data_IF_542443256272
#
_entry.id   IF_542443256272
#
_cell.length_a   1.000
_cell.length_b   1.000
_cell.length_c   1.000
_cell.angle_alpha   90.00
_cell.angle_beta   90.00
_cell.angle_gamma   90.00
#
_symmetry.space_group_name_H-M   'P 1'
#
loop_
_entity.id
_entity.type
_entity.pdbx_description
1 polymer ?
#
# COMPACT_ATOMS: atom_id res chain seq x y z
N UNK A 1 23.56 -34.12 -24.05
CA UNK A 1 23.88 -32.34 -23.47
C UNK A 1 23.68 -31.44 -23.19
N UNK A 2 22.45 -30.94 -24.78
CA UNK A 2 21.77 -30.47 -25.08
C UNK A 2 20.39 -30.01 -24.31
N UNK A 3 19.89 -31.14 -24.08
CA UNK A 3 18.56 -31.16 -23.59
C UNK A 3 18.60 -30.96 -21.73
N UNK A 4 19.87 -31.69 -21.29
CA UNK A 4 20.54 -31.58 -19.90
C UNK A 4 20.77 -29.95 -19.63
N UNK A 5 21.10 -29.11 -20.38
CA UNK A 5 21.61 -27.32 -20.24
C UNK A 5 20.18 -26.84 -20.46
N UNK A 6 19.33 -27.59 -21.29
CA UNK A 6 17.73 -26.42 -21.33
C UNK A 6 16.93 -26.61 -20.71
N UNK A 7 16.70 -28.26 -19.63
CA UNK A 7 16.34 -28.49 -18.74
C UNK A 7 16.81 -27.73 -17.13
N UNK A 8 18.40 -27.53 -16.91
CA UNK A 8 19.05 -26.93 -15.97
C UNK A 8 18.57 -25.49 -15.83
N UNK A 9 18.65 -24.38 -17.35
CA UNK A 9 18.04 -22.96 -17.68
C UNK A 9 16.55 -22.80 -17.33
N UNK A 10 15.86 -24.01 -17.48
CA UNK A 10 14.26 -23.70 -16.87
C UNK A 10 14.19 -23.93 -15.47
N UNK A 11 14.78 -24.84 -15.16
CA UNK A 11 15.01 -24.75 -13.72
C UNK A 11 15.63 -24.06 -12.97
N UNK A 12 16.42 -23.23 -13.51
CA UNK A 12 17.05 -21.89 -12.59
C UNK A 12 16.55 -20.81 -12.63
N UNK A 13 16.14 -20.82 -14.07
CA UNK A 13 15.69 -18.79 -14.52
C UNK A 13 14.45 -18.63 -13.13
N UNK A 14 13.12 -19.36 -13.16
CA UNK A 14 12.56 -18.48 -11.41
C UNK A 14 13.34 -18.18 -10.23
N UNK A 15 14.58 -19.44 -9.93
CA UNK A 15 15.39 -18.71 -8.72
C UNK A 15 15.63 -17.53 -9.05
N UNK A 16 16.85 -17.41 -10.14
CA UNK A 16 17.42 -15.71 -10.92
C UNK A 16 16.56 -15.44 -11.00
N UNK A 17 15.55 -14.99 -11.47
CA UNK A 17 14.33 -14.07 -11.63
C UNK A 17 14.05 -13.91 -9.85
N UNK A 18 13.62 -14.09 -9.13
CA UNK A 18 13.31 -14.07 -7.80
C UNK A 18 14.30 -13.69 -7.16
N UNK A 19 15.32 -14.20 -7.11
CA UNK A 19 16.38 -13.17 -6.86
C UNK A 19 16.81 -11.93 -7.04
N UNK A 20 17.16 -11.75 -8.49
CA UNK A 20 17.24 -10.28 -8.57
C UNK A 20 16.00 -9.64 -8.60
N UNK A 21 14.38 -9.76 -8.40
CA UNK A 21 13.41 -9.14 -8.11
C UNK A 21 13.38 -8.54 -6.43
N UNK A 22 13.86 -9.49 -5.83
CA UNK A 22 14.26 -9.26 -3.93
C UNK A 22 15.24 -8.80 -3.81
N UNK A 23 16.53 -8.35 -4.31
CA UNK A 23 17.15 -7.27 -4.69
C UNK A 23 16.53 -6.31 -5.28
N UNK A 24 16.46 -5.91 -6.39
CA UNK A 24 15.73 -4.58 -6.60
C UNK A 24 14.56 -4.34 -5.77
N UNK A 25 13.46 -5.04 -5.11
CA UNK A 25 12.87 -4.52 -4.00
C UNK A 25 13.39 -3.81 -3.20
N UNK A 26 14.42 -4.43 -2.23
CA UNK A 26 15.14 -4.53 -1.32
C UNK A 26 15.98 -2.42 -1.58
N UNK A 27 16.36 -2.33 -3.24
CA UNK A 27 17.11 -1.05 -3.15
C UNK A 27 15.77 -0.24 -3.51
N UNK A 28 14.78 -0.33 -3.88
CA UNK A 28 13.84 0.70 -4.08
C UNK A 28 13.36 1.27 -2.48
N UNK A 29 13.18 -0.27 -1.93
CA UNK A 29 12.81 0.44 -0.38
C UNK A 29 13.77 0.33 0.31
N UNK A 30 14.69 1.00 0.28
CA UNK A 30 15.85 1.55 0.61
C UNK A 30 15.87 2.96 0.50
N UNK A 31 15.76 2.98 -1.31
CA UNK A 31 15.54 4.62 -1.48
C UNK A 31 14.64 5.43 -1.30
N UNK A 32 13.60 4.85 -1.00
CA UNK A 32 12.33 5.28 -0.88
C UNK A 32 12.60 5.84 1.19
N UNK A 33 13.08 4.80 1.68
CA UNK A 33 13.56 5.45 3.28
C UNK A 33 14.17 6.40 3.36
N UNK A 34 15.59 6.48 2.91
CA UNK A 34 16.33 7.17 2.58
C UNK A 34 15.89 8.87 1.89
N UNK A 35 15.03 8.84 0.68
CA UNK A 35 13.88 10.03 0.60
C UNK A 35 13.57 10.39 1.38
N UNK A 36 12.66 9.39 2.40
CA UNK A 36 11.40 10.08 3.34
C UNK A 36 12.26 10.92 4.57
N UNK A 37 13.27 9.58 4.38
CA UNK A 37 14.29 10.64 5.48
C UNK A 37 14.69 11.91 5.55
N UNK A 38 15.77 12.59 4.40
CA UNK A 38 15.72 13.34 4.16
C UNK A 38 15.00 14.30 4.07
N UNK A 39 13.80 13.98 3.87
CA UNK A 39 12.46 15.20 3.75
C UNK A 39 12.18 15.79 4.36
N UNK A 40 12.32 14.83 5.85
CA UNK A 40 11.93 14.83 7.26
C UNK A 40 12.86 15.63 8.22
N UNK A 41 14.25 15.46 7.48
CA UNK A 41 15.61 16.69 8.21
C UNK A 41 15.61 17.76 7.59
N UNK A 42 14.97 18.11 6.41
CA UNK A 42 14.69 19.48 5.59
C UNK A 42 13.77 20.56 6.18
N UNK A 43 12.79 19.72 6.85
CA UNK A 43 11.31 19.96 7.61
C UNK A 43 11.89 20.24 9.03
N UNK A 44 13.07 19.75 9.64
CA UNK A 44 13.09 19.81 11.21
C UNK A 44 12.71 22.10 11.49
N UNK A 45 11.43 22.60 11.53
CA UNK A 45 11.56 23.40 11.54
C UNK A 45 12.42 24.76 12.77
N UNK A 46 13.06 25.74 12.26
CA UNK A 46 13.43 26.59 13.21
C UNK A 46 12.36 27.34 13.42
N UNK A 47 11.37 26.73 14.35
CA UNK A 47 10.55 27.03 15.52
C UNK A 47 10.59 28.53 15.55
N UNK A 48 10.40 29.60 14.93
CA UNK A 48 10.44 30.72 15.47
C UNK A 48 9.00 31.63 16.40
N UNK A 49 7.90 30.89 16.25
CA UNK A 49 6.75 31.20 16.93
C UNK A 49 6.03 29.82 17.04
N UNK A 50 5.24 29.78 18.05
CA UNK A 50 4.15 28.63 18.38
C UNK A 50 3.13 28.07 16.98
N UNK A 51 2.43 29.36 16.30
CA UNK A 51 1.66 29.46 15.68
C UNK A 51 2.02 29.57 13.99
N UNK A 52 3.75 29.47 13.93
CA UNK A 52 3.69 29.51 12.40
C UNK A 52 2.92 28.09 11.93
N UNK A 53 2.81 27.94 10.52
CA UNK A 53 2.49 26.85 9.80
C UNK A 53 3.78 25.91 9.55
N UNK A 54 4.25 24.69 10.03
CA UNK A 54 5.28 24.42 9.26
C UNK A 54 4.76 23.08 7.65
N UNK A 55 5.25 23.89 6.67
CA UNK A 55 5.06 23.06 5.78
C UNK A 55 5.24 21.81 5.84
N UNK A 56 4.13 20.79 5.40
CA UNK A 56 4.41 19.29 5.00
C UNK A 56 5.85 19.00 3.86
N UNK A 57 6.31 17.78 3.82
CA UNK A 57 6.95 18.00 2.75
C UNK A 57 6.36 17.30 1.36
N UNK A 58 6.12 17.52 0.37
CA UNK A 58 5.13 17.51 -0.48
C UNK A 58 3.81 18.73 -0.40
N UNK A 59 3.32 18.94 0.16
CA UNK A 59 2.45 19.37 0.67
C UNK A 59 1.44 19.40 -0.35
N UNK A 60 1.74 19.92 -1.61
CA UNK A 60 0.87 20.29 -2.55
C UNK A 60 0.38 18.72 -2.95
N UNK A 61 1.14 17.82 -3.02
CA UNK A 61 0.49 16.51 -3.06
C UNK A 61 0.21 15.62 -2.25
N UNK A 62 0.11 15.77 -1.11
CA UNK A 62 -0.41 15.68 0.07
C UNK A 62 -2.03 15.94 -0.01
N UNK A 63 -2.13 17.74 0.04
CA UNK A 63 -3.42 18.19 -0.14
C UNK A 63 -4.55 17.52 -1.30
N UNK A 64 -4.25 16.99 -2.36
CA UNK A 64 -4.49 16.62 -3.73
C UNK A 64 -4.90 15.45 -3.73
N UNK A 65 -4.66 14.42 -2.92
CA UNK A 65 -4.25 13.14 -2.80
C UNK A 65 -5.62 13.35 -1.35
N UNK A 66 -5.75 13.88 -0.38
CA UNK A 66 -6.71 14.13 0.49
C UNK A 66 -7.79 14.76 -0.79
N UNK A 67 -7.91 15.49 -1.05
CA UNK A 67 -8.56 15.81 -2.18
C UNK A 67 -9.62 14.92 -2.80
N UNK A 68 -8.74 14.20 -3.54
CA UNK A 68 -8.82 13.14 -4.42
C UNK A 68 -9.82 11.94 -3.23
N UNK A 69 -9.37 11.71 -2.08
CA UNK A 69 -9.95 10.65 -1.20
C UNK A 69 -11.39 11.40 -1.05
N UNK A 70 -11.03 12.81 -0.49
CA UNK A 70 -12.87 13.26 -0.57
C UNK A 70 -13.53 13.66 -1.76
N UNK A 71 -13.33 13.03 -2.56
CA UNK A 71 -13.88 12.98 -4.39
C UNK A 71 -14.25 11.83 -4.26
N UNK A 72 -13.84 10.81 -4.33
CA UNK A 72 -13.94 9.56 -4.13
C UNK A 72 -15.23 8.92 -3.48
N UNK A 73 -15.30 9.27 -1.79
CA UNK A 73 -16.39 9.42 -1.41
C UNK A 73 -17.59 10.17 -1.63
N UNK A 74 -17.25 11.83 -1.95
CA UNK A 74 -18.39 12.22 -2.76
C UNK A 74 -19.38 11.66 -3.79
N UNK A 75 -18.62 11.18 -4.36
CA UNK A 75 -18.72 10.61 -6.08
C UNK A 75 -19.39 8.86 -6.14
N UNK A 76 -19.05 8.02 -4.58
CA UNK A 76 -19.51 6.92 -4.42
C UNK A 76 -18.34 6.30 -5.31
N UNK A 77 -17.55 6.24 -5.39
CA UNK A 77 -16.66 5.34 -6.35
C UNK A 77 -17.26 5.05 -7.88
N UNK A 78 -17.76 5.86 -8.20
CA UNK A 78 -18.45 6.11 -9.67
C UNK A 78 -17.30 5.53 -11.04
N UNK A 79 -16.51 5.94 -10.90
CA UNK A 79 -15.31 5.37 -11.81
C UNK A 79 -15.18 3.69 -12.19
N UNK A 80 -15.07 3.00 -10.26
CA UNK A 80 -14.79 1.94 -10.38
C UNK A 80 -15.49 0.56 -11.19
N UNK A 81 -15.73 0.87 -12.68
CA UNK A 81 -16.85 0.25 -13.09
C UNK A 81 -16.33 -0.75 -14.50
N UNK A 82 -15.14 -0.52 -14.40
CA UNK A 82 -13.95 -1.03 -15.34
C UNK A 82 -12.62 -1.89 -15.01
N UNK A 83 -12.02 -2.74 -15.91
CA UNK A 83 -10.77 -3.53 -15.08
C UNK A 83 -9.52 -2.56 -15.38
N UNK A 84 -10.12 -1.72 -16.34
CA UNK A 84 -9.00 -0.55 -16.98
C UNK A 84 -8.73 0.76 -15.67
N UNK A 85 -9.95 1.18 -15.03
CA UNK A 85 -10.33 1.91 -14.41
C UNK A 85 -9.16 1.70 -12.84
N UNK A 86 -8.24 0.49 -12.91
CA UNK A 86 -7.86 -0.12 -12.02
C UNK A 86 -5.94 0.32 -11.84
N UNK A 87 -5.86 0.58 -13.26
CA UNK A 87 -4.21 0.52 -13.66
C UNK A 87 -3.80 1.73 -13.21
N UNK A 88 -4.24 2.83 -14.15
CA UNK A 88 -3.72 4.24 -14.58
C UNK A 88 -4.29 4.98 -12.89
N UNK A 89 -2.81 5.20 -12.34
CA UNK A 89 -2.91 6.12 -11.48
C UNK A 89 -3.44 7.87 -11.88
N UNK A 90 -4.18 8.50 -10.66
CA UNK A 90 -3.92 9.27 -11.04
C UNK A 90 -3.06 10.95 -10.92
N UNK A 91 -1.85 10.04 -9.93
CA UNK A 91 -1.19 10.77 -9.33
C UNK A 91 0.45 10.18 -10.57
N UNK A 92 0.84 10.85 -10.84
CA UNK A 92 2.54 11.09 -11.43
C UNK A 92 3.09 11.58 -10.21
N UNK A 93 3.85 11.11 -9.57
CA UNK A 93 4.54 11.35 -8.34
C UNK A 93 5.69 12.08 -9.15
N UNK A 94 6.20 12.04 -10.51
CA UNK A 94 7.48 13.01 -10.47
C UNK A 94 7.00 14.12 -11.21
N UNK A 95 6.09 14.74 -11.56
CA UNK A 95 5.49 15.35 -11.55
C UNK A 95 5.37 16.45 -10.56
N UNK A 96 5.34 15.74 -9.16
CA UNK A 96 5.51 16.56 -7.80
C UNK A 96 7.05 17.13 -7.38
N UNK A 97 8.12 16.37 -8.22
CA UNK A 97 9.24 16.46 -7.96
C UNK A 97 9.77 15.08 -7.07
N UNK A 98 9.39 14.21 -7.10
CA UNK A 98 9.55 12.71 -6.58
C UNK A 98 11.04 12.35 -7.91
N UNK A 99 11.68 11.64 -7.45
CA UNK A 99 12.68 11.07 -7.99
C UNK A 99 12.00 9.68 -9.05
N UNK A 100 10.93 8.98 -8.25
CA UNK A 100 10.12 7.36 -9.24
C UNK A 100 9.38 7.63 -8.51
N UNK A 101 8.48 6.82 -9.21
CA UNK A 101 6.50 6.38 -8.51
C UNK A 101 6.97 5.35 -7.81
N UNK A 102 7.56 5.17 -6.64
CA UNK A 102 7.74 4.44 -5.45
C UNK A 102 6.89 5.27 -4.19
N UNK A 103 5.27 4.92 -4.32
CA UNK A 103 4.94 5.86 -3.38
C UNK A 103 5.30 5.61 -1.95
N UNK A 104 5.56 4.30 -1.14
CA UNK A 104 5.31 4.20 -0.26
C UNK A 104 6.24 2.62 0.18
N UNK A 105 6.01 2.31 0.99
CA UNK A 105 6.35 0.14 1.59
C UNK A 105 5.20 -0.30 2.22
N UNK A 106 4.71 -1.22 2.41
CA UNK A 106 3.70 -2.17 2.84
C UNK A 106 4.88 -3.29 3.88
N UNK A 107 4.41 -3.53 4.66
CA UNK A 107 4.84 -4.27 5.79
C UNK A 107 3.95 -5.23 6.44
N UNK A 108 4.01 -6.68 6.24
CA UNK A 108 3.35 -7.15 7.32
C UNK A 108 3.82 -8.62 7.97
N UNK A 109 4.87 -8.47 9.58
CA UNK A 109 5.27 -9.27 9.52
C UNK A 109 4.44 -10.50 9.80
N UNK A 110 3.35 -11.09 9.39
CA UNK A 110 2.91 -12.37 9.69
C UNK A 110 3.09 -12.83 8.44
N UNK A 111 3.54 -12.18 7.30
CA UNK A 111 4.27 -12.77 6.21
C UNK A 111 5.20 -12.77 5.97
N UNK A 112 6.15 -11.87 6.90
CA UNK A 112 7.74 -12.02 6.61
C UNK A 112 7.97 -10.86 5.45
N UNK A 113 7.16 -10.14 5.01
CA UNK A 113 6.79 -9.16 3.95
C UNK A 113 6.83 -7.61 3.75
N UNK A 114 8.16 -7.59 3.03
CA UNK A 114 7.65 -5.76 2.85
C UNK A 114 8.19 -5.82 1.70
N UNK A 115 7.29 -4.89 0.32
CA UNK A 115 7.03 -4.45 -0.51
C UNK A 115 7.50 -3.09 -0.74
N UNK A 116 7.91 -2.68 -1.85
CA UNK A 116 7.53 -0.70 -2.60
C UNK A 116 6.01 -1.19 -2.78
N UNK A 117 5.25 0.24 -2.67
CA UNK A 117 3.79 0.24 -2.83
C UNK A 117 3.78 1.09 -4.12
N UNK A 118 3.44 0.88 -5.02
CA UNK A 118 3.04 2.04 -6.37
C UNK A 118 1.66 2.40 -6.60
N UNK A 119 1.22 3.70 -6.57
CA UNK A 119 0.00 3.83 -6.91
C UNK A 119 -0.38 3.27 -8.71
N UNK A 120 -2.04 2.99 -8.65
CA UNK A 120 -2.19 2.47 -10.00
C UNK A 120 -2.02 0.98 -10.06
N UNK A 121 -2.62 -0.21 -10.43
CA UNK A 121 -1.93 -1.65 -10.45
C UNK A 121 -2.01 -1.84 -12.18
N UNK A 122 -1.08 -0.87 -12.78
CA UNK A 122 -0.16 -1.21 -13.98
C UNK A 122 -0.11 -2.81 -13.83
N UNK A 123 0.54 -2.99 -15.39
CA UNK A 123 1.25 -4.47 -15.32
C UNK A 123 3.03 -4.72 -14.73
N UNK A 124 3.15 -3.44 -15.15
CA UNK A 124 4.62 -2.56 -14.22
C UNK A 124 4.80 -2.19 -12.90
N UNK A 125 3.70 -1.90 -12.09
CA UNK A 125 3.59 -1.39 -10.99
C UNK A 125 3.79 -2.83 -9.73
N UNK A 126 2.73 -3.61 -10.44
CA UNK A 126 1.95 -5.19 -10.04
C UNK A 126 3.47 -6.05 -9.76
N UNK A 127 4.34 -5.91 -11.32
CA UNK A 127 5.30 -6.94 -11.09
C UNK A 127 6.67 -6.18 -10.43
N UNK A 128 6.70 -5.33 -9.97
CA UNK A 128 7.26 -3.89 -9.47
C UNK A 128 7.47 -4.04 -7.63
N UNK A 129 6.14 -4.84 -7.09
CA UNK A 129 5.67 -4.75 -6.32
C UNK A 129 3.91 -4.30 -5.96
N UNK A 130 3.33 -4.27 -4.45
CA UNK A 130 2.12 -4.39 -4.34
C UNK A 130 1.95 -2.58 -5.03
N UNK A 131 0.59 -2.51 -5.67
CA UNK A 131 -0.50 -1.41 -5.86
C UNK A 131 -1.63 -1.04 -5.22
N UNK A 132 -1.82 0.10 -4.91
CA UNK A 132 -2.98 0.69 -4.67
C UNK A 132 -3.66 0.62 -6.09
N UNK A 133 -4.92 0.13 -5.92
CA UNK A 133 -6.25 0.10 -7.26
C UNK A 133 -6.49 1.49 -7.66
N UNK A 134 -6.28 2.17 -8.72
CA UNK A 134 -6.88 3.03 -8.84
C UNK A 134 -8.62 3.45 -8.50
N UNK A 135 -8.84 4.17 -9.06
CA UNK A 135 -10.64 4.97 -8.10
C UNK A 135 -10.72 3.85 -6.81
N UNK A 136 -9.55 4.01 -6.18
CA UNK A 136 -9.61 3.94 -4.68
C UNK A 136 -9.34 4.68 -3.49
N UNK A 137 -9.21 4.51 -2.44
CA UNK A 137 -8.46 6.01 -1.64
C UNK A 137 -6.35 6.09 -1.63
N UNK A 138 -5.96 7.02 -1.66
CA UNK A 138 -4.48 6.90 -1.54
C UNK A 138 -4.66 6.74 -0.17
N UNK A 139 -3.27 5.76 0.38
CA UNK A 139 -2.99 5.29 1.60
C UNK A 139 -2.39 6.53 2.57
N UNK A 140 -3.06 7.34 3.22
CA UNK A 140 -2.72 8.47 3.49
C UNK A 140 -3.56 8.88 4.84
N UNK A 141 -4.62 8.11 5.20
CA UNK A 141 -5.03 7.57 6.63
C UNK A 141 -6.39 9.39 6.36
N UNK A 142 -7.16 8.36 7.01
CA UNK A 142 -8.38 9.32 7.07
C UNK A 142 -10.15 8.31 6.99
N UNK A 143 -11.19 9.20 7.16
CA UNK A 143 -12.05 8.65 7.71
C UNK A 143 -12.65 9.08 6.12
N UNK A 144 -13.85 7.49 6.21
CA UNK A 144 -14.40 7.82 4.51
C UNK A 144 -13.26 6.80 3.79
N UNK A 145 -12.15 6.08 3.80
CA UNK A 145 -11.73 5.66 3.15
C UNK A 145 -11.46 4.47 3.29
N UNK A 146 -10.64 3.88 1.97
CA UNK A 146 -10.68 2.16 1.79
C UNK A 146 -9.35 2.52 0.80
N UNK A 147 -8.65 2.12 0.98
CA UNK A 147 -7.15 1.86 0.15
C UNK A 147 -7.09 0.62 -0.27
N UNK A 148 -7.44 -0.28 -1.29
CA UNK A 148 -7.27 -1.27 -2.24
C UNK A 148 -5.82 -1.66 -2.74
N UNK A 149 -4.66 -2.56 -1.66
CA UNK A 149 -3.46 -2.98 -2.38
C UNK A 149 -3.90 -4.24 -3.06
N UNK A 150 -3.32 -4.32 -4.11
CA UNK A 150 -3.39 -5.37 -4.69
C UNK A 150 -1.75 -6.21 -4.61
N UNK A 151 -1.93 -7.49 -5.00
CA UNK A 151 -0.34 -8.03 -4.99
C UNK A 151 -0.53 -8.84 -5.46
N UNK A 152 0.19 -9.60 -6.77
CA UNK A 152 0.07 -10.57 -7.22
C UNK A 152 0.03 -11.76 -6.25
N UNK A 153 -0.59 -13.26 -6.44
CA UNK A 153 -0.80 -14.70 -5.53
C UNK A 153 0.52 -15.27 -5.47
N UNK A 154 1.44 -15.15 -6.50
CA UNK A 154 3.07 -15.69 -6.85
C UNK A 154 2.88 -15.06 -8.14
N UNK A 155 4.37 -15.09 -8.59
CA UNK A 155 4.93 -14.69 -9.48
C UNK A 155 5.84 -15.07 -10.02
N UNK A 156 6.62 -15.17 -11.08
CA UNK A 156 8.06 -15.88 -11.28
C UNK A 156 9.10 -16.15 -10.46
N UNK A 157 8.30 -17.50 -9.61
CA UNK A 157 8.75 -17.88 -8.58
C UNK A 157 9.37 -16.87 -7.06
N UNK A 158 8.33 -15.81 -7.33
CA UNK A 158 8.40 -14.19 -6.20
C UNK A 158 6.99 -14.76 -5.39
N UNK A 159 7.39 -14.44 -3.84
CA UNK A 159 6.23 -14.60 -3.59
C UNK A 159 4.93 -13.30 -3.59
N UNK A 160 5.10 -12.05 -3.15
CA UNK A 160 4.60 -11.24 -3.05
C UNK A 160 3.07 -11.53 -2.41
N UNK A 161 1.90 -11.85 -2.53
CA UNK A 161 0.63 -11.96 -1.44
C UNK A 161 1.12 -13.33 -1.20
N UNK A 162 1.74 -14.33 -1.72
CA UNK A 162 1.25 -16.02 -1.33
C UNK A 162 0.77 -16.37 -0.12
N UNK A 163 1.39 -15.57 0.88
CA UNK A 163 1.34 -16.10 2.22
C UNK A 163 0.06 -15.91 3.01
N UNK A 164 -1.00 -14.87 2.42
CA UNK A 164 -1.96 -14.14 2.74
C UNK A 164 -2.95 -14.82 3.45
N UNK A 165 -3.12 -15.86 3.03
CA UNK A 165 -4.22 -16.71 3.97
C UNK A 165 -3.36 -16.88 5.56
N UNK A 166 -2.36 -16.96 5.94
CA UNK A 166 -1.34 -16.65 7.12
C UNK A 166 -2.19 -15.67 7.92
N UNK A 167 -2.80 -14.51 7.42
CA UNK A 167 -3.32 -13.72 8.05
C UNK A 167 -4.34 -14.41 8.72
N UNK A 168 -4.76 -13.47 10.20
CA UNK A 168 -5.74 -13.91 11.32
C UNK A 168 -6.19 -12.13 11.75
N UNK A 169 -6.94 -12.21 12.41
CA UNK A 169 -7.50 -11.03 12.99
C UNK A 169 -6.69 -10.08 14.03
N UNK A 170 -6.50 -9.72 13.63
CA UNK A 170 -5.67 -8.45 15.15
C UNK A 170 -4.48 -8.64 14.31
N UNK A 171 -4.17 -9.58 13.47
CA UNK A 171 -2.54 -8.94 12.69
C UNK A 171 -2.26 -7.79 12.07
N UNK A 172 -1.34 -7.17 12.11
CA UNK A 172 -1.24 -5.93 12.24
C UNK A 172 -0.36 -5.76 10.24
N UNK A 173 -0.82 -4.59 9.49
CA UNK A 173 -0.06 -4.30 8.66
C UNK A 173 0.47 -2.59 8.60
N UNK A 174 1.53 -2.41 7.97
CA UNK A 174 1.83 -1.12 8.51
C UNK A 174 1.65 -0.36 6.68
N UNK A 175 1.60 0.90 6.43
CA UNK A 175 2.19 1.43 5.18
C UNK A 175 2.57 2.49 5.60
N UNK A 176 4.08 2.49 5.26
CA UNK A 176 4.87 4.47 5.37
C UNK A 176 4.61 4.72 4.24
N UNK A 177 4.32 5.99 4.21
CA UNK A 177 4.36 6.91 3.36
C UNK A 177 5.23 7.94 3.09
N UNK A 178 5.20 9.15 2.61
CA UNK A 178 6.52 9.97 2.90
C UNK A 178 6.32 11.14 4.00
N UNK A 179 5.44 10.99 4.65
CA UNK A 179 4.93 11.33 5.69
C UNK A 179 4.71 10.42 7.02
N UNK A 180 4.40 9.73 7.08
CA UNK A 180 4.50 9.12 8.53
C UNK A 180 3.90 7.26 8.08
N UNK A 181 4.32 6.57 8.97
CA UNK A 181 3.99 5.05 8.86
C UNK A 181 2.50 5.10 9.51
N UNK A 182 1.28 4.14 8.81
CA UNK A 182 -0.18 4.31 9.35
C UNK A 182 0.37 2.72 9.78
N UNK A 183 -0.47 2.51 11.09
CA UNK A 183 -0.68 1.28 11.63
C UNK A 183 -2.21 0.72 11.36
N UNK A 184 -2.58 -0.64 10.32
CA UNK A 184 -4.05 -1.28 10.00
C UNK A 184 -3.93 -2.45 11.30
N UNK A 185 -5.07 -3.04 11.74
CA UNK A 185 -5.15 -4.57 12.02
C UNK A 185 -6.69 -5.59 11.36
N UNK A 186 -6.12 -5.85 10.71
CA UNK A 186 -7.22 -6.92 10.58
C UNK A 186 -8.16 -7.06 11.31
N UNK A 187 -9.72 -6.97 10.31
CA UNK A 187 -10.67 -6.80 11.28
C UNK A 187 -11.57 -7.78 10.46
N UNK A 188 -11.72 -8.32 8.79
CA UNK A 188 -12.34 -9.06 8.64
C UNK A 188 -11.69 -9.52 7.04
N UNK A 189 -12.11 -11.12 6.92
CA UNK A 189 -11.63 -11.51 5.41
C UNK A 189 -12.73 -12.23 4.68
N UNK A 190 -12.60 -12.27 3.41
CA UNK A 190 -14.10 -12.64 2.43
C UNK A 190 -12.80 -13.06 1.28
N UNK A 191 -14.09 -13.61 0.66
CA UNK A 191 -13.69 -14.56 -0.77
C UNK A 191 -14.71 -13.92 -1.61
N UNK A 192 -14.62 -13.18 -3.11
CA UNK A 192 -15.79 -12.81 -3.90
C UNK A 192 -14.87 -12.88 -4.76
N UNK A 193 -16.50 -12.74 -6.00
CA UNK A 193 -15.64 -13.01 -7.70
C UNK A 193 -14.94 -11.61 -7.99
N UNK A 194 -14.75 -12.09 -9.05
CA UNK A 194 -13.82 -11.09 -9.70
C UNK A 194 -13.98 -9.55 -9.91
N UNK A 195 -15.75 -10.19 -10.05
CA UNK A 195 -16.18 -8.29 -10.75
C UNK A 195 -17.33 -8.00 -9.08
N UNK A 196 -17.09 -8.56 -8.14
CA UNK A 196 -17.66 -7.59 -7.35
C UNK A 196 -17.55 -6.91 -6.88
N UNK A 197 -16.98 -5.37 -7.32
CA UNK A 197 -16.67 -4.26 -6.67
C UNK A 197 -17.41 -3.65 -5.61
N UNK A 198 -18.22 -4.28 -5.35
CA UNK A 198 -19.36 -3.77 -4.11
C UNK A 198 -18.33 -3.91 -2.78
N UNK A 199 -17.79 -5.17 -2.64
CA UNK A 199 -17.12 -5.55 -1.37
C UNK A 199 -15.90 -4.49 -0.98
N UNK A 200 -15.30 -3.70 -2.27
CA UNK A 200 -14.09 -3.11 -2.26
C UNK A 200 -14.91 -1.04 -1.99
N UNK A 201 -15.92 -1.13 -2.04
CA UNK A 201 -16.20 0.16 -1.90
C UNK A 201 -15.54 1.04 -0.38
N UNK A 202 -15.53 1.95 -0.31
CA UNK A 202 -15.86 3.22 0.77
C UNK A 202 -16.79 2.92 1.47
N UNK A 203 -16.02 2.90 2.97
CA UNK A 203 -17.47 2.35 4.32
C UNK A 203 -17.03 3.56 4.92
N UNK A 204 -18.54 4.00 5.63
CA UNK A 204 -18.84 5.42 6.21
C UNK A 204 -17.61 5.23 7.65
N UNK A 205 -17.37 6.51 8.11
CA UNK A 205 -17.00 6.32 8.98
C UNK A 205 -15.61 5.41 9.47
N UNK A 206 -15.35 4.81 8.23
CA UNK A 206 -13.83 3.83 8.67
C UNK A 206 -12.54 4.23 7.84
N UNK A 207 -11.26 4.13 8.48
CA UNK A 207 -10.23 4.09 7.55
C UNK A 207 -9.62 3.24 7.23
N UNK A 208 -9.54 2.46 5.85
CA UNK A 208 -9.66 1.04 5.82
C UNK A 208 -8.47 1.16 5.04
N UNK A 209 -7.48 0.10 4.95
CA UNK A 209 -6.83 -0.85 3.80
C UNK A 209 -7.22 -1.83 3.54
N UNK A 210 -7.93 -2.27 1.96
CA UNK A 210 -8.16 -3.55 1.65
C UNK A 210 -6.53 -4.69 0.79
N UNK A 211 -6.32 -5.27 1.61
CA UNK A 211 -5.40 -6.39 0.50
C UNK A 211 -5.73 -7.05 -0.16
N UNK A 212 -5.54 -6.86 -1.48
CA UNK A 212 -6.65 -8.30 -2.30
C UNK A 212 -5.40 -8.78 -3.22
N UNK A 213 -5.41 -10.40 -3.67
CA UNK A 213 -4.85 -11.32 -4.03
C UNK A 213 -6.03 -11.76 -5.21
N UNK A 214 -5.24 -12.67 -6.40
CA UNK A 214 -5.94 -13.53 -6.92
C UNK A 214 -6.25 -15.18 -5.89
N UNK A 215 -7.20 -15.78 -6.06
CA UNK A 215 -7.60 -17.09 -5.43
C UNK A 215 -8.24 -17.82 -5.99
N UNK A 216 -8.51 -19.42 -5.66
CA UNK A 216 -7.06 -19.82 -4.78
C UNK A 216 -5.73 -19.65 -5.73
N UNK A 217 -4.82 -19.75 -4.81
CA UNK A 217 -3.39 -20.12 -5.65
C UNK A 217 -3.65 -20.70 -6.94
N UNK A 218 -2.95 -20.85 -8.05
CA UNK A 218 -2.46 -21.44 -9.04
C UNK A 218 -4.29 -21.47 -9.89
N UNK A 219 -5.30 -20.91 -9.54
CA UNK A 219 -6.52 -20.79 -10.40
C UNK A 219 -6.84 -20.30 -11.76
N UNK A 220 -5.39 -18.97 -11.99
CA UNK A 220 -5.73 -18.15 -12.73
C UNK A 220 -6.44 -16.93 -11.76
N UNK A 221 -6.66 -16.87 -11.02
CA UNK A 221 -8.07 -15.68 -10.66
C UNK A 221 -9.56 -16.30 -10.91
N UNK A 222 -9.77 -17.33 -10.44
CA UNK A 222 -11.15 -17.65 -9.81
C UNK A 222 -11.88 -16.82 -9.58
N UNK A 223 -10.96 -16.22 -7.96
CA UNK A 223 -12.00 -15.77 -7.30
C UNK A 223 -10.91 -14.50 -6.79
N UNK A 224 -11.27 -13.60 -5.51
CA UNK A 224 -10.57 -12.70 -5.14
C UNK A 224 -10.14 -13.12 -3.55
N UNK A 225 -9.17 -13.01 -2.98
CA UNK A 225 -9.16 -12.50 -1.90
C UNK A 225 -8.72 -11.52 -0.95
N UNK A 226 -9.61 -10.97 -0.01
CA UNK A 226 -9.71 -10.06 0.38
C UNK A 226 -9.12 -10.07 2.33
N UNK A 227 -8.22 -9.45 2.51
CA UNK A 227 -7.91 -8.65 3.97
C UNK A 227 -8.15 -7.46 4.58
N UNK A 228 -9.66 -7.11 5.21
CA UNK A 228 -9.78 -5.88 5.12
C UNK A 228 -8.93 -5.47 6.68
N UNK A 229 -8.64 -4.08 6.64
CA UNK A 229 -7.54 -3.89 7.93
C UNK A 229 -8.11 -2.56 8.12
N UNK A 230 -8.39 -2.51 9.66
CA UNK A 230 -8.68 -1.07 10.23
C UNK A 230 -8.06 -0.14 10.56
N UNK A 231 -7.60 1.72 10.42
CA UNK A 231 -6.72 2.14 10.86
C UNK A 231 -6.56 2.13 12.62
N UNK A 232 -5.53 1.45 13.12
CA UNK A 232 -5.43 1.38 14.88
C UNK A 232 -5.48 3.08 14.86
N UNK A 233 -6.28 4.37 15.61
CA UNK A 233 -5.87 5.23 15.65
C UNK A 233 -5.22 5.24 17.19
N UNK A 234 -4.17 5.74 17.52
CA UNK A 234 -3.03 5.82 18.55
C UNK A 234 -4.08 6.48 19.80
N UNK A 235 -4.46 5.82 20.83
CA UNK A 235 -4.81 6.52 21.93
C UNK A 235 -4.57 8.40 22.06
N UNK A 236 -4.89 9.01 22.48
CA UNK A 236 -4.91 10.46 22.75
C UNK A 236 -3.96 9.95 24.07
N UNK A 237 -2.36 10.79 24.45
CA UNK A 237 -1.77 10.80 25.88
C UNK A 237 -3.02 10.96 26.85
N UNK A 238 -3.47 9.75 27.19
CA UNK A 238 -4.38 10.17 28.65
C UNK A 238 -3.61 11.51 29.31
N UNK A 239 -4.81 12.51 29.20
CA UNK A 239 -4.38 13.64 30.22
C UNK A 239 -4.35 13.50 31.55
N UNK A 240 -3.45 13.06 32.08
CA UNK A 240 -2.78 13.04 33.27
C UNK A 240 -2.65 14.61 33.97
N UNK A 241 -4.39 14.84 34.04
CA UNK A 241 -4.63 15.99 34.92
C UNK A 241 -3.85 16.11 36.59
N UNK A 242 -2.39 16.66 36.69
CA UNK A 242 -2.41 16.62 37.86
C UNK A 242 -3.32 16.88 38.79
N UNK A 243 -3.89 16.10 39.21
CA UNK A 243 -4.65 16.73 40.59
C UNK A 243 -3.39 16.88 41.92
N UNK A 244 -2.70 18.14 42.39
CA UNK A 244 -2.14 18.33 42.93
C UNK A 244 -2.84 19.52 44.07
N UNK A 245 -3.96 19.14 44.94
CA UNK A 245 -4.41 20.06 45.91
C UNK A 245 -4.09 18.78 47.47
N UNK A 246 -3.55 19.83 48.20
CA UNK A 246 -3.40 19.86 49.72
C UNK A 246 -2.00 19.77 49.71
#
# INVERSE_FOLDING_TARGET
MILAALSAYFALTPLIYSAQKTRQMKEDIQAFYEQAKSVKKEQEPQRTNPNDHVPIPYENLYLDMRDYNKWLDTTKQSGLNSREAYQDSYFDLTAYGLPDQVFGVIRIPRMDLEMPLYLGASYENMSNGASVLAQTSIPIGGENCNSVIAGHRSWNGYKYFLDIELLQYGDVVYITNLWETLTYKVVDIKIINPNDVNAILIQKDRDLVTLLTCHPYGSGGLYRYLVFCERVKEAAPANTGAESLQ
#
